data_IF_700068090578
#
_entry.id   IF_700068090578
#
_cell.length_a   1.000
_cell.length_b   1.000
_cell.length_c   1.000
_cell.angle_alpha   90.00
_cell.angle_beta   90.00
_cell.angle_gamma   90.00
#
_symmetry.space_group_name_H-M   'P 1'
#
loop_
_entity.id
_entity.type
_entity.pdbx_description
1 polymer ?
#
# COMPACT_ATOMS: atom_id res chain seq x y z
N UNK A 1 7.49 10.58 6.06
CA UNK A 1 6.25 9.84 4.99
C UNK A 1 7.08 9.09 4.23
N UNK A 2 5.90 8.45 3.28
CA UNK A 2 6.11 7.11 2.37
C UNK A 2 5.43 7.63 1.55
N UNK A 3 5.48 7.71 0.02
CA UNK A 3 4.71 8.61 -0.87
C UNK A 3 4.54 7.17 -2.01
N UNK A 4 3.32 6.58 -2.11
CA UNK A 4 2.85 5.98 -3.39
C UNK A 4 2.94 6.66 -4.56
N UNK A 5 3.05 6.19 -5.56
CA UNK A 5 3.26 6.67 -6.74
C UNK A 5 2.96 5.29 -7.59
N UNK A 6 2.56 5.43 -9.41
CA UNK A 6 2.52 5.02 -10.08
C UNK A 6 2.95 5.03 -11.40
N UNK A 7 3.86 4.33 -11.93
CA UNK A 7 5.14 5.01 -13.08
C UNK A 7 4.08 5.46 -14.23
N UNK A 8 2.89 5.10 -14.26
CA UNK A 8 2.00 5.68 -15.27
C UNK A 8 2.63 5.30 -16.48
N UNK A 9 3.72 4.23 -16.57
CA UNK A 9 4.26 3.68 -17.93
C UNK A 9 3.61 2.63 -18.20
N UNK A 10 3.04 2.16 -19.17
CA UNK A 10 2.27 0.82 -19.36
C UNK A 10 2.46 0.36 -20.57
N UNK A 11 4.03 0.65 -21.13
CA UNK A 11 5.14 0.05 -21.92
C UNK A 11 5.36 -1.14 -21.32
N UNK A 12 5.38 -1.74 -22.87
CA UNK A 12 5.67 -3.61 -22.15
C UNK A 12 7.32 -3.37 -21.95
N UNK A 13 8.07 -4.11 -21.10
CA UNK A 13 8.90 -3.81 -20.29
C UNK A 13 9.49 -3.11 -19.84
N UNK A 14 8.63 -1.90 -19.22
CA UNK A 14 8.59 -0.34 -18.17
C UNK A 14 8.80 -1.29 -16.62
N UNK A 15 9.32 -1.78 -16.61
CA UNK A 15 9.66 -3.03 -14.90
C UNK A 15 10.56 -1.99 -14.22
N UNK A 16 10.79 -2.65 -12.60
CA UNK A 16 11.70 -1.25 -11.78
C UNK A 16 13.09 -1.82 -12.67
N UNK A 17 13.66 -2.24 -12.98
CA UNK A 17 15.27 -2.58 -13.84
C UNK A 17 15.29 -1.24 -15.03
N UNK A 18 14.24 -1.14 -15.36
CA UNK A 18 14.37 -0.60 -16.36
C UNK A 18 14.13 1.09 -16.05
N UNK A 19 13.05 1.28 -14.94
CA UNK A 19 12.89 2.31 -14.25
C UNK A 19 14.63 3.14 -13.42
N UNK A 20 14.93 2.08 -13.00
CA UNK A 20 16.16 2.36 -12.56
C UNK A 20 17.27 3.27 -13.41
N UNK A 21 17.39 1.95 -14.44
CA UNK A 21 18.28 2.35 -15.87
C UNK A 21 18.43 4.04 -16.22
N UNK A 22 16.53 4.30 -16.31
CA UNK A 22 16.13 5.55 -16.84
C UNK A 22 17.04 6.65 -15.96
N UNK A 23 16.77 6.67 -14.66
CA UNK A 23 17.35 7.63 -13.82
C UNK A 23 18.41 7.88 -13.81
N UNK A 24 19.22 7.19 -14.02
CA UNK A 24 20.62 6.85 -14.63
C UNK A 24 21.18 7.40 -15.14
N UNK A 25 20.33 7.73 -16.56
CA UNK A 25 20.59 8.13 -17.34
C UNK A 25 20.38 9.56 -18.07
N UNK A 26 21.21 10.57 -19.17
CA UNK A 26 20.72 11.86 -18.79
C UNK A 26 19.62 12.10 -19.66
N UNK A 27 18.86 11.56 -19.87
CA UNK A 27 17.11 11.58 -20.05
C UNK A 27 16.77 11.96 -18.79
N UNK A 28 17.12 11.40 -18.05
CA UNK A 28 16.47 11.06 -16.20
C UNK A 28 17.21 12.34 -15.68
N UNK A 29 18.22 12.94 -15.56
CA UNK A 29 18.99 13.86 -14.85
C UNK A 29 18.83 14.88 -15.35
N UNK A 30 17.79 15.03 -16.84
CA UNK A 30 17.39 16.05 -17.90
C UNK A 30 15.99 16.72 -17.04
N UNK A 31 15.59 15.65 -16.66
CA UNK A 31 13.95 15.95 -16.11
C UNK A 31 13.71 16.23 -14.85
N UNK A 32 14.98 16.09 -14.17
CA UNK A 32 14.95 16.80 -12.68
C UNK A 32 14.04 15.70 -11.81
N UNK A 33 13.91 14.26 -12.17
CA UNK A 33 12.90 13.40 -11.26
C UNK A 33 14.06 12.30 -10.48
N UNK A 34 13.57 11.92 -9.25
CA UNK A 34 13.70 11.10 -8.63
C UNK A 34 12.79 10.43 -7.83
N UNK A 35 13.04 9.27 -7.26
CA UNK A 35 12.34 8.63 -6.05
C UNK A 35 13.22 7.60 -5.42
N UNK A 36 13.21 7.01 -4.77
CA UNK A 36 13.80 6.04 -3.77
C UNK A 36 13.54 4.61 -4.14
N UNK A 37 12.51 4.12 -4.62
CA UNK A 37 12.51 2.76 -4.96
C UNK A 37 11.31 2.60 -6.27
N UNK A 38 11.64 1.82 -6.85
CA UNK A 38 10.67 1.05 -7.57
C UNK A 38 10.50 -0.31 -7.50
N UNK A 39 9.22 -0.63 -8.24
CA UNK A 39 8.43 -1.96 -7.72
C UNK A 39 7.96 -2.67 -8.69
N UNK A 40 8.05 -3.47 -9.23
CA UNK A 40 7.31 -4.59 -10.21
C UNK A 40 6.72 -6.09 -9.44
N UNK A 41 6.36 -6.99 -10.09
CA UNK A 41 5.79 -8.14 -9.38
C UNK A 41 6.64 -9.05 -9.86
N UNK A 42 8.18 -8.73 -9.64
CA UNK A 42 9.03 -9.79 -9.67
C UNK A 42 10.52 -9.01 -8.83
N UNK A 43 10.62 -8.10 -8.89
CA UNK A 43 11.66 -6.92 -8.21
C UNK A 43 11.38 -5.87 -7.58
N UNK A 44 11.89 -5.38 -6.60
CA UNK A 44 11.99 -4.43 -5.91
C UNK A 44 13.47 -3.64 -6.14
N UNK A 45 13.43 -2.48 -7.08
CA UNK A 45 15.12 -1.92 -6.72
C UNK A 45 15.05 -0.35 -6.45
N UNK A 46 15.86 -0.32 -5.39
CA UNK A 46 16.44 0.98 -4.27
C UNK A 46 17.52 1.84 -5.80
N UNK A 47 17.06 3.27 -5.91
CA UNK A 47 18.07 4.35 -6.51
C UNK A 47 18.39 5.29 -5.93
N UNK A 48 17.91 5.66 -4.93
CA UNK A 48 18.66 6.39 -3.66
C UNK A 48 18.41 6.25 -2.44
N UNK A 49 19.50 6.08 -1.42
CA UNK A 49 19.38 5.80 -0.09
C UNK A 49 18.01 6.49 0.78
N UNK A 50 17.28 5.69 1.58
CA UNK A 50 16.09 6.32 2.14
C UNK A 50 16.18 7.98 2.99
N UNK A 51 17.07 8.57 3.25
CA UNK A 51 17.79 9.13 4.08
C UNK A 51 17.98 10.82 3.18
N UNK A 52 18.13 10.33 1.87
CA UNK A 52 18.42 11.45 0.70
C UNK A 52 16.56 12.14 0.06
N UNK A 53 17.18 13.54 -0.11
CA UNK A 53 15.75 14.38 -0.80
C UNK A 53 16.01 13.68 -2.42
N UNK A 54 14.54 13.36 -2.66
CA UNK A 54 14.23 12.84 -4.42
C UNK A 54 13.30 13.74 -4.32
N UNK A 55 13.00 14.36 -5.66
CA UNK A 55 12.54 14.87 -6.73
C UNK A 55 10.86 14.26 -7.43
N UNK A 56 10.45 14.21 -6.39
CA UNK A 56 8.69 13.38 -6.80
C UNK A 56 8.03 13.83 -6.51
N UNK A 57 7.45 14.44 -5.16
CA UNK A 57 5.95 15.52 -4.89
C UNK A 57 5.66 16.20 -5.66
N UNK A 58 6.41 17.31 -6.46
CA UNK A 58 6.10 18.08 -6.98
C UNK A 58 5.29 19.27 -5.75
N UNK A 59 6.21 19.39 -4.76
CA UNK A 59 4.98 20.23 -3.78
C UNK A 59 6.17 21.45 -3.31
N UNK A 60 7.38 21.70 -4.41
CA UNK A 60 8.41 23.06 -4.75
C UNK A 60 9.94 21.96 -3.56
N UNK A 61 10.80 23.03 -3.52
CA UNK A 61 12.20 22.93 -3.52
C UNK A 61 12.23 22.34 -2.14
N UNK A 62 11.30 23.26 -1.22
CA UNK A 62 11.51 22.84 0.48
C UNK A 62 9.81 22.19 0.84
N UNK A 63 9.38 21.42 0.19
CA UNK A 63 7.88 20.59 0.29
C UNK A 63 8.63 19.48 1.19
N UNK A 64 7.37 19.20 2.09
CA UNK A 64 7.57 17.74 2.92
C UNK A 64 7.63 16.30 2.04
N UNK A 65 6.75 16.66 0.91
CA UNK A 65 6.67 15.54 0.36
C UNK A 65 8.30 15.05 -0.24
N UNK A 66 9.30 16.03 -0.77
CA UNK A 66 10.35 15.93 -1.29
C UNK A 66 11.04 15.52 -0.25
N UNK A 67 11.32 16.31 0.32
CA UNK A 67 12.54 16.76 1.64
C UNK A 67 12.45 15.56 2.82
N UNK A 68 11.06 15.00 3.33
CA UNK A 68 11.02 14.28 4.38
C UNK A 68 9.91 13.43 3.89
N UNK A 69 9.86 12.78 2.82
CA UNK A 69 8.96 11.17 2.24
C UNK A 69 10.14 10.29 1.76
N UNK A 70 10.02 8.49 1.51
CA UNK A 70 10.25 7.72 0.85
C UNK A 70 9.37 7.73 -0.15
N UNK A 71 10.00 7.81 -1.90
CA UNK A 71 8.85 7.63 -2.57
C UNK A 71 9.06 6.18 -3.37
N UNK A 72 8.16 5.90 -3.28
CA UNK A 72 7.84 4.74 -3.72
C UNK A 72 6.72 4.04 -5.01
N UNK A 73 7.53 3.76 -6.57
CA UNK A 73 6.64 3.78 -7.69
C UNK A 73 6.28 2.40 -7.63
N UNK A 74 4.98 2.51 -8.23
CA UNK A 74 4.74 0.99 -8.09
C UNK A 74 4.69 0.94 -9.89
N UNK A 75 4.99 -0.58 -10.71
CA UNK A 75 5.11 -0.45 -11.89
C UNK A 75 3.87 -1.01 -12.75
N UNK A 76 3.47 -0.30 -13.74
CA UNK A 76 2.10 -0.47 -14.03
C UNK A 76 2.16 -1.24 -15.58
N UNK A 77 3.38 -1.85 -16.19
CA UNK A 77 3.97 -2.10 -18.16
C UNK A 77 3.16 -3.16 -18.06
N UNK A 78 2.78 -3.45 -18.92
CA UNK A 78 2.27 -4.13 -19.93
C UNK A 78 2.43 -5.63 -19.91
N UNK A 79 2.25 -6.61 -19.17
CA UNK A 79 2.65 -7.84 -19.27
C UNK A 79 3.39 -8.46 -17.89
N UNK A 80 3.26 -7.25 -17.15
CA UNK A 80 3.45 -7.28 -15.17
C UNK A 80 2.35 -7.55 -15.12
N UNK A 81 2.02 -8.31 -13.23
CA UNK A 81 1.26 -8.34 -12.58
C UNK A 81 1.20 -7.11 -11.29
N UNK A 82 0.02 -6.26 -11.67
CA UNK A 82 0.11 -5.09 -11.13
C UNK A 82 -0.85 -5.50 -10.06
N UNK A 83 -1.11 -6.68 -9.56
CA UNK A 83 -1.65 -7.17 -7.99
C UNK A 83 -0.38 -7.64 -6.94
N UNK A 84 0.54 -8.42 -7.66
CA UNK A 84 1.43 -8.55 -7.36
C UNK A 84 2.67 -7.52 -6.96
N UNK A 85 2.83 -6.39 -8.34
CA UNK A 85 3.16 -5.54 -7.72
C UNK A 85 2.83 -4.54 -6.88
N UNK A 86 1.79 -4.56 -6.34
CA UNK A 86 0.91 -3.42 -5.27
C UNK A 86 1.66 -4.68 -3.94
N UNK A 87 1.60 -5.70 -3.84
CA UNK A 87 1.98 -6.46 -2.85
C UNK A 87 2.97 -6.17 -2.83
N UNK A 88 4.08 -6.35 -3.56
CA UNK A 88 5.51 -6.39 -3.49
C UNK A 88 5.56 -5.06 -2.72
N UNK A 89 5.13 -3.82 -2.99
CA UNK A 89 5.29 -2.51 -2.99
C UNK A 89 4.54 -2.40 -1.25
N UNK A 90 3.75 -3.17 -0.87
CA UNK A 90 3.12 -2.84 0.38
C UNK A 90 3.97 -3.60 1.64
N UNK A 91 4.57 -4.99 1.08
CA UNK A 91 5.78 -5.84 1.75
C UNK A 91 7.13 -4.50 2.23
N UNK A 92 7.70 -3.68 0.76
CA UNK A 92 8.52 -3.38 1.04
C UNK A 92 7.99 -1.46 1.98
N UNK A 93 6.97 -1.33 2.21
CA UNK A 93 6.15 -0.19 3.09
C UNK A 93 6.00 -0.56 4.03
N UNK A 94 5.99 -1.93 4.46
CA UNK A 94 5.74 -2.43 5.94
C UNK A 94 7.01 -2.40 6.46
N UNK A 95 8.25 -2.95 5.58
CA UNK A 95 9.51 -3.18 5.73
C UNK A 95 10.21 -2.00 6.16
N UNK A 96 9.84 -0.17 5.65
CA UNK A 96 10.31 0.96 5.74
C UNK A 96 9.54 1.16 7.06
N UNK A 97 8.12 1.12 7.27
CA UNK A 97 7.45 1.86 8.45
C UNK A 97 8.03 1.00 9.56
N UNK A 98 8.47 -0.20 9.79
CA UNK A 98 9.48 -0.94 10.94
C UNK A 98 10.66 0.07 11.23
N UNK A 99 11.49 0.15 9.79
CA UNK A 99 13.05 0.92 9.86
C UNK A 99 12.80 1.59 10.33
N UNK A 100 12.43 2.72 10.06
CA UNK A 100 12.05 4.36 10.19
C UNK A 100 11.39 4.69 11.24
N UNK A 101 10.49 4.04 12.06
CA UNK A 101 9.63 4.14 12.93
C UNK A 101 8.46 5.09 12.32
N UNK A 102 7.73 4.80 11.37
CA UNK A 102 6.96 5.42 10.46
C UNK A 102 5.48 5.04 10.63
N UNK A 103 4.58 5.63 11.02
CA UNK A 103 3.19 5.47 11.18
C UNK A 103 2.40 4.98 9.83
N UNK A 104 1.35 4.49 9.96
CA UNK A 104 0.66 4.12 8.58
C UNK A 104 -0.31 5.08 8.04
N UNK A 105 -0.34 6.51 9.04
CA UNK A 105 -1.04 7.50 8.66
C UNK A 105 -0.58 8.62 8.04
N UNK A 106 1.39 8.21 8.16
CA UNK A 106 2.17 8.96 6.91
C UNK A 106 2.93 8.28 6.06
N UNK A 107 1.72 6.65 5.88
CA UNK A 107 1.66 6.20 4.05
C UNK A 107 0.69 6.86 3.28
N UNK A 108 1.60 7.72 2.08
CA UNK A 108 0.09 8.62 1.63
C UNK A 108 0.40 8.50 0.14
N UNK A 109 -0.53 8.82 -0.57
CA UNK A 109 -0.60 9.00 -1.94
C UNK A 109 -0.03 10.31 -2.50
N UNK A 110 0.91 10.19 -4.10
CA UNK A 110 1.29 11.25 -4.47
C UNK A 110 -0.11 13.09 -4.44
N UNK A 111 -0.88 12.38 -4.54
CA UNK A 111 -2.05 13.10 -4.60
C UNK A 111 -2.27 14.07 -3.12
N UNK A 112 -1.62 13.35 -2.34
CA UNK A 112 -1.55 14.48 -0.86
C UNK A 112 -0.44 15.90 -1.14
N UNK A 113 0.33 15.42 -1.52
CA UNK A 113 1.30 16.74 -1.75
C UNK A 113 0.82 18.23 -2.62
N UNK A 114 0.01 17.28 -3.60
CA UNK A 114 -0.05 18.60 -5.08
C UNK A 114 -1.50 18.27 -5.95
N UNK A 115 -2.09 17.09 -5.58
CA UNK A 115 -3.63 17.26 -5.92
C UNK A 115 -3.34 15.82 -7.78
N UNK A 116 -1.81 15.69 -7.74
CA UNK A 116 -2.10 15.24 -8.90
C UNK A 116 -2.87 13.96 -8.69
N UNK A 117 -3.38 13.30 -10.11
CA UNK A 117 -4.23 12.01 -9.91
C UNK A 117 -3.31 10.78 -9.90
N UNK A 118 -2.21 10.02 -9.14
CA UNK A 118 -1.40 9.23 -8.51
C UNK A 118 -1.20 9.12 -7.27
N UNK A 119 -1.04 7.66 -6.79
CA UNK A 119 -1.43 6.25 -7.77
C UNK A 119 -2.59 6.45 -8.69
N UNK A 120 -2.35 6.42 -10.20
CA UNK A 120 -4.19 6.98 -10.87
C UNK A 120 -4.86 5.64 -10.46
N UNK A 121 -4.16 4.44 -10.63
CA UNK A 121 -5.35 3.08 -10.84
C UNK A 121 -6.32 2.75 -9.67
N UNK A 122 -4.98 2.64 -8.24
CA UNK A 122 -5.45 2.41 -6.91
C UNK A 122 -6.51 3.36 -7.30
N UNK A 123 -6.34 4.97 -7.39
CA UNK A 123 -7.62 6.47 -7.00
C UNK A 123 -8.59 6.08 -7.53
N UNK A 124 -8.42 5.77 -8.74
CA UNK A 124 -9.46 5.21 -10.07
C UNK A 124 -10.47 4.13 -9.21
N UNK A 125 -9.94 3.12 -8.51
CA UNK A 125 -10.69 1.82 -7.82
C UNK A 125 -11.94 1.73 -6.41
N UNK A 126 -12.57 2.08 -6.08
CA UNK A 126 -13.00 1.79 -4.84
C UNK A 126 -12.64 1.11 -4.02
N UNK A 127 -12.06 1.75 -2.94
CA UNK A 127 -11.68 0.98 -2.10
C UNK A 127 -9.81 0.26 -2.14
N UNK A 128 -9.78 0.78 -2.82
CA UNK A 128 -8.67 0.31 -3.04
C UNK A 128 -6.99 0.48 -3.02
N UNK A 129 -7.11 1.92 -2.08
CA UNK A 129 -6.17 2.60 -1.30
C UNK A 129 -6.34 2.10 0.04
N UNK A 130 -7.64 2.11 0.57
CA UNK A 130 -7.95 1.19 1.95
C UNK A 130 -7.30 0.03 1.95
N UNK A 131 -7.25 -0.87 0.80
CA UNK A 131 -6.86 -2.04 0.94
C UNK A 131 -5.26 -2.42 0.74
N UNK A 132 -4.78 -1.22 -0.38
CA UNK A 132 -3.36 -1.22 0.01
C UNK A 132 -2.48 -0.79 1.37
N UNK A 133 -3.39 -0.22 1.95
CA UNK A 133 -3.06 0.23 3.13
C UNK A 133 -3.19 -1.07 4.27
N UNK A 134 -4.50 -2.04 4.64
CA UNK A 134 -4.52 -3.17 4.53
C UNK A 134 -3.19 -3.96 4.80
N UNK A 135 -2.66 -4.23 3.41
CA UNK A 135 -1.45 -4.69 3.14
C UNK A 135 0.01 -4.49 3.64
N UNK A 136 0.06 -3.09 3.87
CA UNK A 136 0.40 -2.72 4.58
C UNK A 136 1.39 -2.38 6.12
N UNK A 137 -0.34 -3.37 6.55
CA UNK A 137 0.01 -3.27 7.81
C UNK A 137 0.22 -4.78 8.11
N UNK A 138 0.14 -5.56 7.38
CA UNK A 138 0.52 -6.98 7.53
C UNK A 138 -0.95 -7.64 7.17
N UNK A 139 -2.24 -7.02 7.01
CA UNK A 139 -3.27 -7.74 7.87
C UNK A 139 -3.45 -9.26 6.04
N UNK A 140 -3.49 -10.12 6.21
CA UNK A 140 -4.45 -11.25 5.04
C UNK A 140 -5.50 -10.60 4.73
N UNK A 141 -5.67 -11.54 3.38
CA UNK A 141 -6.72 -10.84 2.90
C UNK A 141 -8.33 -11.56 3.50
N UNK A 142 -8.19 -12.62 4.28
CA UNK A 142 -9.26 -12.96 5.06
C UNK A 142 -9.24 -11.63 6.47
N UNK A 143 -8.50 -11.13 7.25
CA UNK A 143 -8.99 -10.48 8.24
C UNK A 143 -10.40 -9.57 7.77
N UNK A 144 -10.23 -8.43 6.32
CA UNK A 144 -10.74 -7.55 6.29
C UNK A 144 -12.38 -8.49 5.92
N UNK A 145 -12.31 -9.20 5.11
CA UNK A 145 -13.78 -10.15 5.00
C UNK A 145 -14.76 -10.49 6.70
N UNK A 146 -13.42 -11.05 7.33
CA UNK A 146 -14.09 -11.78 8.56
C UNK A 146 -14.36 -10.46 9.38
N UNK A 147 -13.47 -9.21 9.53
CA UNK A 147 -13.96 -7.72 10.49
C UNK A 147 -15.17 -7.39 9.84
N UNK A 148 -15.62 -7.29 8.31
CA UNK A 148 -16.89 -6.93 7.85
C UNK A 148 -17.97 -8.14 7.99
N UNK A 149 -17.80 -9.13 8.34
CA UNK A 149 -18.56 -10.64 9.09
C UNK A 149 -18.86 -10.05 10.11
N UNK A 150 -17.97 -9.96 11.11
CA UNK A 150 -18.16 -9.42 12.50
C UNK A 150 -18.85 -8.27 13.06
N UNK A 151 -18.83 -6.97 12.07
CA UNK A 151 -19.33 -6.18 12.11
C UNK A 151 -21.08 -6.34 12.06
N UNK A 152 -21.03 -6.79 10.43
CA UNK A 152 -22.76 -7.34 10.62
C UNK A 152 -23.63 -7.90 11.40
N UNK A 153 -22.98 -9.20 12.63
CA UNK A 153 -22.84 -10.03 13.32
C UNK A 153 -23.41 -9.28 14.36
N UNK A 154 -22.83 -8.19 14.65
CA UNK A 154 -22.96 -7.39 15.71
C UNK A 154 -23.92 -6.51 16.04
N UNK A 155 -23.94 -5.84 14.74
CA UNK A 155 -24.91 -5.12 14.32
C UNK A 155 -26.48 -5.89 14.10
N UNK A 156 -26.38 -7.11 13.97
CA UNK A 156 -27.72 -7.81 14.43
C UNK A 156 -28.24 -8.02 15.32
N UNK A 157 -27.17 -7.57 16.32
CA UNK A 157 -26.96 -8.30 17.96
C UNK A 157 -27.02 -9.83 18.09
N UNK A 158 -25.82 -10.53 17.20
CA UNK A 158 -25.92 -12.39 17.39
C UNK A 158 -24.67 -12.22 18.04
N UNK A 159 -23.26 -11.15 18.25
CA UNK A 159 -22.53 -11.19 18.92
C UNK A 159 -22.34 -9.80 19.66
N UNK A 160 -21.93 -10.14 20.91
CA UNK A 160 -21.55 -8.63 22.09
C UNK A 160 -20.07 -8.32 22.18
N UNK A 161 -19.07 -9.00 21.79
CA UNK A 161 -17.95 -9.11 21.57
C UNK A 161 -16.94 -8.67 20.41
N UNK A 162 -17.06 -7.87 19.68
CA UNK A 162 -16.48 -8.02 18.06
C UNK A 162 -15.38 -7.93 17.93
N UNK A 163 -14.80 -7.48 19.09
CA UNK A 163 -13.58 -6.83 19.29
C UNK A 163 -12.53 -8.40 19.67
N UNK A 164 -13.00 -8.91 20.07
CA UNK A 164 -12.39 -10.71 20.60
C UNK A 164 -13.02 -11.37 18.87
N UNK A 165 -13.60 -11.40 18.26
CA UNK A 165 -13.92 -12.30 17.08
C UNK A 165 -12.97 -11.41 15.70
N UNK A 166 -12.97 -10.52 15.85
CA UNK A 166 -11.68 -9.49 14.77
C UNK A 166 -9.91 -9.66 15.46
N UNK A 167 -9.80 -9.97 16.55
CA UNK A 167 -8.66 -10.49 16.94
C UNK A 167 -7.89 -11.69 15.93
N UNK A 168 -8.61 -12.34 15.75
CA UNK A 168 -8.42 -13.88 14.83
C UNK A 168 -8.46 -15.02 15.74
N UNK A 169 -7.67 -15.24 17.51
CA UNK A 169 -7.62 -15.88 18.43
C UNK A 169 -8.67 -16.57 19.05
N UNK A 170 -9.55 -17.68 18.34
CA UNK A 170 -11.27 -18.32 18.66
C UNK A 170 -10.42 -19.64 18.75
N UNK A 171 -11.42 -20.42 19.88
CA UNK A 171 -11.28 -21.69 19.93
C UNK A 171 -12.28 -22.51 19.57
N UNK A 172 -12.32 -23.87 19.48
CA UNK A 172 -13.57 -24.30 18.81
C UNK A 172 -14.61 -24.52 19.73
N UNK A 173 -14.32 -24.71 20.98
CA UNK A 173 -15.64 -24.26 21.76
C UNK A 173 -16.22 -23.13 21.86
N UNK A 174 -15.75 -22.10 21.31
CA UNK A 174 -16.38 -20.34 21.23
C UNK A 174 -17.03 -20.19 20.05
N UNK A 175 -16.87 -20.80 18.71
CA UNK A 175 -17.01 -21.04 17.45
C UNK A 175 -18.22 -21.82 17.81
N UNK A 176 -18.67 -23.07 18.46
CA UNK A 176 -19.71 -24.24 18.78
C UNK A 176 -20.62 -23.39 19.78
N UNK A 177 -19.96 -22.26 20.36
CA UNK A 177 -21.11 -21.71 21.38
C UNK A 177 -21.79 -21.21 20.81
N UNK A 178 -20.66 -19.98 20.08
CA UNK A 178 -21.64 -19.12 18.95
C UNK A 178 -22.76 -19.72 18.08
N UNK A 179 -22.47 -20.91 16.89
CA UNK A 179 -23.26 -21.94 16.50
C UNK A 179 -24.46 -21.93 17.30
N UNK A 180 -24.30 -22.71 18.83
CA UNK A 180 -25.56 -23.03 19.27
C UNK A 180 -26.49 -21.99 19.57
N UNK A 181 -25.80 -20.73 20.00
CA UNK A 181 -26.20 -19.24 20.20
C UNK A 181 -27.63 -18.97 19.30
N UNK A 182 -27.23 -18.96 17.88
CA UNK A 182 -27.60 -18.66 16.87
C UNK A 182 -28.76 -19.86 16.54
N UNK A 183 -28.44 -20.41 16.66
CA UNK A 183 -29.62 -22.24 16.86
C UNK A 183 -30.76 -21.63 17.92
N UNK A 184 -30.66 -20.69 18.86
CA UNK A 184 -31.43 -20.64 19.38
C UNK A 184 -32.28 -19.37 19.27
N UNK A 185 -31.56 -18.55 18.40
CA UNK A 185 -31.96 -17.16 18.23
C UNK A 185 -33.20 -16.83 16.87
N UNK A 186 -33.38 -17.96 16.56
CA UNK A 186 -34.93 -18.09 15.77
C UNK A 186 -36.27 -17.83 16.44
#
# INVERSE_FOLDING_TARGET
YITIHETGNAAKGADAAAHAAYLDSDAGERDLVSWHYTVDDHAIVQNLPDAETAYHAGDGKSGPGNATSIGVEICVNAGGDFEAAKANAAALVRLLMEEHGIHIDHVVQHNHWNGKDCPKTIRATPGAWEAFLALCRGESTGVSELDAAVDKLAAAGLIDSPDYWKGGDYSAENVQALIIKWAASR
#
